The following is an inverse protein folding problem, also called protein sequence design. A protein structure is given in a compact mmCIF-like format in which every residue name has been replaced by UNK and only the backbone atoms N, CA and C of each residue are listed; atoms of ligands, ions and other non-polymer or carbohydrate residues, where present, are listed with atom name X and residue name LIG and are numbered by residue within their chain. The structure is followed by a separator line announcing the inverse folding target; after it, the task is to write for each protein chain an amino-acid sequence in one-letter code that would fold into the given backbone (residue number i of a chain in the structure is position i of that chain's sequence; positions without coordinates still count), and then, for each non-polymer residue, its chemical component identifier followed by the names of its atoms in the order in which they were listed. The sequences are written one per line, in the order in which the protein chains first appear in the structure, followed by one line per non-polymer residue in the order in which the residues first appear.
data_IF_910043858444
#
_entry.id   IF_910043858444
#
_cell.length_a   1.000
_cell.length_b   1.000
_cell.length_c   1.000
_cell.angle_alpha   90.00
_cell.angle_beta   90.00
_cell.angle_gamma   90.00
#
_symmetry.space_group_name_H-M   'P 1'
#
loop_
_entity.id
_entity.type
_entity.pdbx_description
1 polymer ?
#
# COMPACT_ATOMS: atom_id res chain seq x y z
N UNK A 1 -8.83 14.31 7.60
CA UNK A 1 -9.63 14.01 7.29
C UNK A 1 -10.93 13.92 8.10
N UNK A 2 -12.33 15.14 7.82
CA UNK A 2 -13.25 15.47 8.20
C UNK A 2 -14.68 14.01 8.06
N UNK A 3 -15.64 14.44 8.94
CA UNK A 3 -16.91 13.96 8.89
C UNK A 3 -17.48 14.05 7.35
N UNK A 4 -17.57 14.90 6.94
CA UNK A 4 -18.64 15.51 5.84
C UNK A 4 -18.00 14.52 4.75
N UNK A 5 -15.97 14.77 4.55
CA UNK A 5 -15.25 14.07 3.36
C UNK A 5 -16.07 12.63 3.62
N UNK A 6 -16.32 11.83 4.66
CA UNK A 6 -16.16 10.49 4.98
C UNK A 6 -17.50 10.08 3.97
N UNK A 7 -18.60 10.81 4.27
CA UNK A 7 -20.02 11.08 4.23
C UNK A 7 -20.19 10.49 2.79
N UNK A 8 -19.70 12.25 2.24
CA UNK A 8 -19.28 11.93 0.84
C UNK A 8 -18.63 10.93 -0.15
N UNK A 9 -17.97 9.94 0.31
CA UNK A 9 -17.24 8.55 -0.52
C UNK A 9 -18.00 7.67 0.08
N UNK A 10 -19.35 7.89 1.13
CA UNK A 10 -20.35 6.72 1.35
C UNK A 10 -21.38 6.91 0.77
N UNK A 11 -21.75 8.22 -0.27
CA UNK A 11 -22.87 7.60 -1.28
C UNK A 11 -23.12 7.16 -2.26
N UNK A 12 -24.40 6.78 -3.19
CA UNK A 12 -24.54 5.83 -3.83
C UNK A 12 -23.15 6.23 -5.32
N UNK A 13 -22.84 5.40 -6.06
CA UNK A 13 -22.16 5.91 -7.44
C UNK A 13 -21.07 5.88 -6.63
N UNK A 14 -20.44 6.28 -5.48
CA UNK A 14 -18.66 5.89 -5.48
C UNK A 14 -18.63 4.28 -4.75
N UNK A 15 -17.25 4.11 -5.44
CA UNK A 15 -16.82 2.94 -5.34
C UNK A 15 -15.02 2.93 -4.67
N UNK A 16 -14.67 1.59 -3.96
CA UNK A 16 -13.67 1.41 -3.12
C UNK A 16 -13.33 -0.09 -3.19
N UNK A 17 -11.95 0.13 -4.04
CA UNK A 17 -11.73 -1.23 -3.92
C UNK A 17 -10.63 -1.11 -3.50
N UNK A 18 -9.78 -2.24 -2.22
CA UNK A 18 -8.89 -2.36 -2.06
C UNK A 18 -7.91 -3.76 -2.18
N UNK A 19 -6.53 -3.22 -2.40
CA UNK A 19 -5.75 -4.72 -2.56
C UNK A 19 -4.61 -4.40 -2.06
N UNK A 20 -3.97 -5.65 -1.76
CA UNK A 20 -2.63 -5.92 -0.86
C UNK A 20 -1.43 -6.09 -1.88
N UNK A 21 -1.25 -5.79 -3.04
CA UNK A 21 0.10 -5.68 -3.69
C UNK A 21 1.56 -5.73 -2.54
N UNK A 22 1.94 -6.25 -2.70
CA UNK A 22 3.49 -6.19 -1.96
C UNK A 22 3.46 -6.10 -0.65
N UNK A 23 2.19 -6.57 0.44
CA UNK A 23 2.25 -6.22 1.72
C UNK A 23 1.14 -4.96 1.97
N UNK A 24 1.58 -4.55 1.09
CA UNK A 24 1.10 -2.99 1.56
C UNK A 24 -0.52 -2.09 0.89
N UNK A 25 -1.24 -2.13 1.88
CA UNK A 25 -3.01 -2.02 1.33
C UNK A 25 -2.51 -0.39 0.11
N UNK A 26 -3.64 -0.42 -0.71
CA UNK A 26 -3.94 -0.03 -1.76
C UNK A 26 -5.32 0.61 -2.14
N UNK A 27 -5.56 1.73 -1.81
CA UNK A 27 -7.11 1.62 -1.79
C UNK A 27 -7.04 2.14 -3.69
N UNK A 28 -7.99 2.59 -4.60
CA UNK A 28 -8.54 3.00 -5.57
C UNK A 28 -10.06 3.04 -5.57
N UNK A 29 -9.79 4.66 -5.63
CA UNK A 29 -11.53 5.55 -5.31
C UNK A 29 -12.28 5.84 -6.61
N UNK A 30 -13.54 5.15 -6.89
CA UNK A 30 -14.03 5.88 -8.31
C UNK A 30 -15.04 6.93 -7.64
N UNK A 31 -15.28 8.05 -8.16
CA UNK A 31 -16.22 8.84 -8.23
C UNK A 31 -17.23 8.57 -8.47
N UNK A 32 -18.62 9.36 -8.41
CA UNK A 32 -19.61 8.49 -9.51
C UNK A 32 -19.76 9.35 -10.84
N UNK A 33 -18.83 10.64 -11.19
CA UNK A 33 -18.31 11.35 -12.75
C UNK A 33 -17.08 10.35 -13.09
N UNK A 34 -16.88 9.27 -12.78
CA UNK A 34 -16.08 8.33 -13.26
C UNK A 34 -14.66 8.28 -12.91
N UNK A 35 -14.24 9.56 -12.12
CA UNK A 35 -12.89 9.92 -11.64
C UNK A 35 -12.36 8.82 -11.29
N UNK A 36 -11.15 8.13 -11.23
CA UNK A 36 -10.29 7.44 -10.42
C UNK A 36 -9.25 8.04 -9.67
N UNK A 37 -8.67 7.42 -7.91
CA UNK A 37 -7.84 7.74 -7.42
C UNK A 37 -7.55 6.84 -6.62
N UNK A 38 -6.15 6.74 -6.62
CA UNK A 38 -5.44 5.83 -5.88
C UNK A 38 -4.78 6.30 -4.44
N UNK A 39 -4.91 5.64 -3.32
CA UNK A 39 -4.51 6.10 -2.16
C UNK A 39 -3.93 5.06 -1.70
N UNK A 40 -2.16 5.48 -1.66
CA UNK A 40 -1.52 4.26 -1.00
C UNK A 40 -0.44 4.91 0.31
N UNK A 41 -0.86 4.30 1.68
CA UNK A 41 0.11 4.67 2.28
C UNK A 41 1.43 4.95 2.18
N UNK A 42 2.44 6.19 2.55
CA UNK A 42 3.73 6.23 2.44
C UNK A 42 4.46 4.81 3.09
N UNK A 43 5.93 4.92 2.99
CA UNK A 43 6.26 4.04 4.07
C UNK A 43 6.64 4.46 5.50
N UNK A 44 6.06 3.80 6.42
CA UNK A 44 6.25 4.31 8.20
C UNK A 44 7.98 4.70 8.09
N UNK A 45 8.48 5.62 8.78
CA UNK A 45 9.58 5.84 9.11
C UNK A 45 10.61 4.42 9.67
N UNK A 46 11.48 4.36 9.02
CA UNK A 46 12.39 2.77 9.51
C UNK A 46 11.86 2.03 8.66
N UNK A 47 10.94 1.46 7.49
CA UNK A 47 10.45 0.81 6.55
C UNK A 47 11.54 0.43 5.91
N UNK A 48 12.02 -0.47 5.57
CA UNK A 48 12.96 -0.90 4.48
C UNK A 48 11.93 -2.06 3.64
N UNK A 49 12.32 -1.38 2.43
CA UNK A 49 11.60 -2.66 0.97
C UNK A 49 12.13 -3.87 0.85
N UNK A 50 13.23 -4.71 1.49
CA UNK A 50 13.84 -5.65 1.70
C UNK A 50 14.15 -6.47 3.09
N UNK A 51 13.17 -6.83 2.91
CA UNK A 51 13.40 -8.09 4.20
C UNK A 51 14.28 -8.19 4.81
N UNK A 52 15.46 -8.22 4.56
CA UNK A 52 16.71 -8.82 5.15
C UNK A 52 18.01 -7.69 4.79
N UNK A 53 19.01 -7.81 5.54
CA UNK A 53 20.23 -6.55 5.16
C UNK A 53 21.23 -7.32 4.19
N UNK A 54 21.39 -6.48 3.81
CA UNK A 54 22.81 -6.98 2.54
C UNK A 54 23.84 -7.84 3.30
N UNK A 55 24.06 -7.79 4.83
CA UNK A 55 24.92 -8.76 5.75
C UNK A 55 24.51 -10.02 5.33
N UNK A 56 23.23 -9.91 6.17
CA UNK A 56 22.34 -11.18 6.17
C UNK A 56 22.22 -11.74 5.04
N UNK A 57 22.11 -11.21 3.27
CA UNK A 57 21.87 -11.70 2.30
C UNK A 57 23.10 -12.89 1.52
N UNK A 58 24.78 -11.81 2.04
CA UNK A 58 25.58 -12.19 1.96
C UNK A 58 26.48 -13.39 2.62
N UNK A 59 25.51 -13.56 3.76
CA UNK A 59 25.96 -14.34 4.89
C UNK A 59 25.42 -15.24 4.40
N UNK A 60 23.99 -15.36 3.79
CA UNK A 60 23.24 -16.54 3.81
C UNK A 60 23.90 -17.37 2.64
N UNK A 61 24.34 -16.35 1.49
CA UNK A 61 25.42 -16.66 0.02
C UNK A 61 26.54 -17.17 0.49
N UNK A 62 27.00 -17.14 1.32
CA UNK A 62 28.32 -17.92 1.33
C UNK A 62 27.71 -19.07 2.42
N UNK A 63 27.06 -19.06 3.06
CA UNK A 63 26.93 -20.38 4.08
C UNK A 63 26.51 -21.68 2.92
N UNK A 64 25.67 -21.28 1.99
CA UNK A 64 25.24 -21.98 0.97
C UNK A 64 26.19 -22.57 -0.06
N UNK A 65 27.31 -22.05 -0.30
CA UNK A 65 28.10 -22.14 -1.06
C UNK A 65 29.63 -23.55 -0.69
N UNK A 66 29.27 -23.47 0.35
CA UNK A 66 29.87 -24.21 2.08
C UNK A 66 29.56 -25.76 1.83
#
# INVERSE_FOLDING_TARGET
MCASHNRAKQNPGWTVVTDVDTGRHTATLTTPTGHSHVSRAPAPPGHHDQPVSLVERQLRALLDAA
#
